data_IF_667292445974
#
_entry.id   IF_667292445974
#
_cell.length_a   1.000
_cell.length_b   1.000
_cell.length_c   1.000
_cell.angle_alpha   90.00
_cell.angle_beta   90.00
_cell.angle_gamma   90.00
#
_symmetry.space_group_name_H-M   'P 1'
#
loop_
_entity.id
_entity.type
_entity.pdbx_description
1 polymer ?
#
# COMPACT_ATOMS: atom_id res chain seq x y z
N UNK A 1 -1.38 -5.35 -12.74
CA UNK A 1 -0.46 -4.50 -11.45
C UNK A 1 0.52 -4.49 -12.69
N UNK A 2 0.87 -3.23 -12.68
CA UNK A 2 2.28 -2.94 -13.75
C UNK A 2 3.20 -2.37 -12.59
N UNK A 3 4.06 -3.05 -11.70
CA UNK A 3 5.24 -2.43 -10.83
C UNK A 3 6.49 -2.49 -11.50
N UNK A 4 7.24 -1.66 -11.83
CA UNK A 4 8.83 -1.36 -11.95
C UNK A 4 9.49 -0.66 -11.20
N UNK A 5 10.39 -1.48 -10.83
CA UNK A 5 11.72 -1.31 -9.30
C UNK A 5 12.98 -1.08 -10.86
N UNK A 6 13.48 0.08 -10.85
CA UNK A 6 14.85 -0.34 -11.86
C UNK A 6 16.11 0.46 -11.07
N UNK A 7 17.24 -0.30 -10.38
CA UNK A 7 17.88 0.56 -9.77
C UNK A 7 19.33 0.15 -10.93
N UNK A 8 20.20 1.12 -10.31
CA UNK A 8 21.92 1.37 -11.19
C UNK A 8 22.20 0.02 -10.53
N UNK A 9 23.18 -0.40 -11.05
CA UNK A 9 24.53 -1.70 -10.73
C UNK A 9 24.88 -1.40 -9.34
N UNK A 10 25.13 -0.49 -8.73
CA UNK A 10 25.41 -0.51 -7.43
C UNK A 10 24.64 -0.78 -6.58
N UNK A 11 23.32 -0.40 -6.67
CA UNK A 11 22.15 -0.24 -5.94
C UNK A 11 21.58 -1.81 -5.86
N UNK A 12 21.30 -2.30 -4.48
CA UNK A 12 20.63 -3.80 -4.28
C UNK A 12 19.04 -2.96 -4.35
N UNK A 13 18.21 -4.25 -4.49
CA UNK A 13 16.66 -4.38 -4.66
C UNK A 13 16.28 -4.63 -2.83
N UNK A 14 15.19 -4.18 -2.37
CA UNK A 14 14.65 -4.74 -0.91
C UNK A 14 13.38 -5.91 -1.58
N UNK A 15 13.98 -7.18 -1.25
CA UNK A 15 13.24 -7.98 -1.41
C UNK A 15 11.75 -7.88 -0.68
N UNK A 16 11.44 -7.36 0.75
CA UNK A 16 10.56 -7.36 1.18
C UNK A 16 9.22 -6.50 0.71
N UNK A 17 9.80 -5.40 0.01
CA UNK A 17 9.25 -4.15 -0.47
C UNK A 17 8.61 -5.11 -2.09
N UNK A 18 8.85 -6.10 -2.35
CA UNK A 18 8.24 -6.85 -3.75
C UNK A 18 7.46 -7.55 -3.44
N UNK A 19 7.67 -8.77 -1.88
CA UNK A 19 6.62 -9.07 -1.48
C UNK A 19 5.29 -8.26 -0.91
N UNK A 20 5.76 -6.88 -0.18
CA UNK A 20 4.93 -5.91 0.00
C UNK A 20 4.01 -5.59 -0.80
N UNK A 21 4.26 -4.93 -2.06
CA UNK A 21 3.49 -4.90 -3.30
C UNK A 21 2.63 -5.91 -3.60
N UNK A 22 3.38 -7.04 -3.74
CA UNK A 22 2.48 -7.84 -3.98
C UNK A 22 0.94 -8.46 -2.77
N UNK A 23 1.29 -8.11 -2.05
CA UNK A 23 0.35 -8.42 -0.88
C UNK A 23 -0.60 -7.66 -0.87
N UNK A 24 -0.66 -6.06 -1.28
CA UNK A 24 -1.32 -4.91 -1.49
C UNK A 24 -2.16 -5.05 -2.89
N UNK A 25 -1.55 -5.80 -3.79
CA UNK A 25 -2.38 -6.02 -4.61
C UNK A 25 -3.80 -7.09 -4.93
N UNK A 26 -3.12 -8.04 -3.59
CA UNK A 26 -4.30 -9.28 -3.52
C UNK A 26 -5.19 -8.91 -2.51
N UNK A 27 -4.61 -7.65 -1.56
CA UNK A 27 -5.88 -6.99 -0.75
C UNK A 27 -6.77 -5.97 -1.29
N UNK A 28 -6.60 -5.22 -2.39
CA UNK A 28 -7.04 -4.78 -3.43
C UNK A 28 -7.73 -5.46 -4.09
N UNK A 29 -7.42 -6.39 -4.77
CA UNK A 29 -8.58 -7.52 -5.62
C UNK A 29 -9.47 -8.04 -4.55
N UNK A 30 -9.27 -8.52 -3.33
CA UNK A 30 -10.12 -9.28 -2.70
C UNK A 30 -11.05 -8.14 -1.45
N UNK A 31 -10.48 -6.86 -1.55
CA UNK A 31 -11.31 -6.07 -0.63
C UNK A 31 -11.73 -4.82 -1.18
N UNK A 32 -11.13 -4.36 -2.80
CA UNK A 32 -11.96 -3.41 -3.41
C UNK A 32 -11.17 -2.08 -2.74
N UNK A 33 -10.32 -1.82 -1.92
CA UNK A 33 -9.91 -0.96 -1.35
C UNK A 33 -8.72 -0.74 -1.60
N UNK A 34 -7.66 0.69 -1.22
CA UNK A 34 -6.66 1.04 -1.60
C UNK A 34 -6.01 1.28 -1.07
N UNK A 35 -4.55 0.52 -0.82
CA UNK A 35 -3.60 0.34 0.09
C UNK A 35 -2.76 2.35 0.37
N UNK A 36 -2.49 2.77 1.71
CA UNK A 36 -2.40 3.82 1.62
C UNK A 36 -0.81 3.77 1.71
N UNK A 37 0.51 4.85 2.29
CA UNK A 37 1.41 4.63 2.30
C UNK A 37 2.01 3.74 3.75
N UNK A 38 3.34 2.94 3.31
CA UNK A 38 3.39 2.20 4.24
C UNK A 38 2.48 1.11 4.78
N UNK A 39 1.60 1.07 3.91
CA UNK A 39 0.63 -0.16 4.16
C UNK A 39 1.13 -1.61 3.69
N UNK A 40 1.10 -2.59 4.83
CA UNK A 40 1.67 -3.98 4.96
C UNK A 40 0.32 -4.62 5.43
N UNK A 41 0.88 -5.93 4.95
CA UNK A 41 -0.71 -7.48 5.34
C UNK A 41 -0.89 -6.67 7.05
N UNK A 42 -2.00 -6.76 7.23
CA UNK A 42 -3.44 -6.31 8.48
C UNK A 42 -3.59 -5.01 8.61
N UNK A 43 -2.97 -4.06 8.04
CA UNK A 43 -3.20 -3.00 8.20
C UNK A 43 -4.19 -2.19 7.38
N UNK A 44 -5.20 -1.35 8.12
CA UNK A 44 -6.52 -1.09 7.45
C UNK A 44 -5.87 -0.42 5.69
N UNK A 45 -7.17 -0.60 5.21
CA UNK A 45 -7.23 -0.14 4.15
C UNK A 45 -7.78 1.27 3.89
N UNK A 46 -8.08 1.88 2.32
CA UNK A 46 -8.78 3.42 2.29
C UNK A 46 -9.81 3.04 0.77
N UNK A 47 -10.84 3.66 1.38
CA UNK A 47 -11.70 3.58 0.41
C UNK A 47 -11.30 4.78 -0.52
N UNK A 48 -11.40 4.73 -2.09
CA UNK A 48 -11.01 5.28 -3.05
C UNK A 48 -11.97 6.22 -3.34
N UNK A 49 -12.46 7.16 -2.47
CA UNK A 49 -13.69 8.19 -2.94
C UNK A 49 -13.00 9.71 -1.35
N UNK A 50 -13.17 10.68 -1.68
CA UNK A 50 -13.10 11.38 -0.84
C UNK A 50 -13.34 11.29 0.80
N UNK A 51 -14.51 10.97 0.89
CA UNK A 51 -15.35 10.18 1.98
C UNK A 51 -14.34 9.16 2.65
N UNK A 52 -13.82 8.44 1.83
CA UNK A 52 -13.33 7.11 2.41
C UNK A 52 -11.93 7.61 2.86
N UNK A 53 -10.89 8.76 2.17
CA UNK A 53 -10.11 9.30 2.47
C UNK A 53 -10.41 10.11 3.92
N UNK A 54 -11.61 10.53 4.24
CA UNK A 54 -11.51 11.89 5.12
C UNK A 54 -12.04 10.63 6.17
N UNK A 55 -12.45 9.83 6.18
CA UNK A 55 -12.38 8.50 7.27
C UNK A 55 -11.62 7.93 7.70
N UNK A 56 -10.73 7.71 6.81
CA UNK A 56 -9.31 6.60 7.37
C UNK A 56 -8.55 7.91 7.71
N UNK A 57 -8.16 8.92 7.29
CA UNK A 57 -7.67 10.26 8.08
C UNK A 57 -7.99 10.40 9.44
N UNK A 58 -9.29 10.55 9.81
CA UNK A 58 -9.65 10.96 11.03
C UNK A 58 -9.57 9.81 11.88
N UNK A 59 -9.61 8.28 11.24
CA UNK A 59 -9.22 7.08 12.18
C UNK A 59 -8.27 6.95 12.69
N UNK A 60 -6.94 7.21 11.65
CA UNK A 60 -5.27 6.75 11.65
C UNK A 60 -4.47 8.48 11.93
N UNK A 61 -5.00 9.39 12.36
CA UNK A 61 -4.35 10.75 12.10
C UNK A 61 -3.34 10.94 13.17
N UNK A 62 -3.33 10.15 14.17
CA UNK A 62 -1.94 10.05 15.52
C UNK A 62 -0.93 8.93 14.89
N UNK A 63 -1.26 8.16 13.90
CA UNK A 63 -0.19 6.83 13.57
C UNK A 63 0.57 7.49 12.10
N UNK A 64 0.33 8.75 11.54
CA UNK A 64 0.59 9.22 10.47
C UNK A 64 1.84 10.09 10.76
#
# INVERSE_FOLDING_TARGET
MRSQIVNDLPIGRNIDEMIRTVDALQFHEEHGEVCPAQWEKGKAGMGASPDGVAKYLSENASKL
#
